data_IF_536087260143
#
_entry.id   IF_536087260143
#
_cell.length_a   1.000
_cell.length_b   1.000
_cell.length_c   1.000
_cell.angle_alpha   90.00
_cell.angle_beta   90.00
_cell.angle_gamma   90.00
#
_symmetry.space_group_name_H-M   'P 1'
#
loop_
_entity.id
_entity.type
_entity.pdbx_description
1 polymer ?
#
# COMPACT_ATOMS: atom_id res chain seq x y z
N UNK A 1 -14.24 16.30 21.68
CA UNK A 1 -13.01 16.64 20.65
C UNK A 1 -12.12 15.37 20.36
N UNK A 2 -12.68 14.06 19.75
CA UNK A 2 -12.00 13.20 19.46
C UNK A 2 -11.01 13.64 18.13
N UNK A 3 -9.72 13.15 18.49
CA UNK A 3 -8.53 13.47 17.99
C UNK A 3 -8.23 12.25 16.65
N UNK A 4 -8.91 12.38 15.38
CA UNK A 4 -8.63 11.64 14.03
C UNK A 4 -7.29 11.34 14.23
N UNK A 5 -6.61 10.53 14.34
CA UNK A 5 -4.96 9.66 14.58
C UNK A 5 -5.23 9.03 12.97
N UNK A 6 -4.68 9.23 11.84
CA UNK A 6 -4.52 9.13 10.60
C UNK A 6 -2.94 8.30 11.14
N UNK A 7 -3.11 6.90 11.10
CA UNK A 7 -1.67 6.21 10.84
C UNK A 7 -1.23 6.17 9.31
N UNK A 8 -0.37 6.43 8.73
CA UNK A 8 0.04 6.36 7.32
C UNK A 8 1.28 5.56 7.64
N UNK A 9 1.10 4.09 7.31
CA UNK A 9 2.27 3.19 7.70
C UNK A 9 2.60 3.50 5.89
N UNK A 10 4.07 4.23 5.75
CA UNK A 10 4.54 3.70 4.57
C UNK A 10 5.87 2.32 4.71
N UNK A 11 5.76 1.38 4.00
CA UNK A 11 5.83 0.21 3.94
C UNK A 11 7.62 0.21 2.85
N UNK A 12 8.50 0.79 3.29
CA UNK A 12 9.44 1.03 2.20
C UNK A 12 9.93 -0.74 2.10
N UNK A 13 9.58 -1.28 1.39
CA UNK A 13 10.48 -2.95 1.69
C UNK A 13 11.72 -2.78 0.42
N UNK A 14 12.66 -2.91 1.03
CA UNK A 14 14.70 -2.66 0.80
C UNK A 14 14.47 -4.35 0.18
N UNK A 15 14.32 -4.84 -0.53
CA UNK A 15 14.29 -6.15 -1.17
C UNK A 15 15.71 -6.61 -1.26
N UNK A 16 16.66 -7.21 -0.20
CA UNK A 16 17.98 -7.61 -0.63
C UNK A 16 18.12 -9.26 -1.35
N UNK A 17 17.98 -8.90 -2.49
CA UNK A 17 18.22 -10.22 -3.32
C UNK A 17 19.25 -11.13 -2.87
N UNK A 18 18.48 -12.26 -1.92
CA UNK A 18 19.28 -13.21 -1.36
C UNK A 18 18.40 -14.27 -0.34
N UNK A 19 17.45 -14.94 -1.18
CA UNK A 19 16.71 -15.94 -1.06
C UNK A 19 15.97 -16.66 -1.78
N UNK A 20 16.67 -17.63 -2.85
CA UNK A 20 16.23 -18.77 -3.29
C UNK A 20 14.80 -19.30 -3.53
N UNK A 21 14.62 -19.87 -4.71
CA UNK A 21 14.39 -21.27 -4.76
C UNK A 21 12.66 -21.25 -5.60
N UNK A 22 11.88 -20.08 -5.23
CA UNK A 22 10.45 -20.85 -6.72
C UNK A 22 10.26 -19.73 -7.55
N UNK A 23 9.48 -20.26 -8.41
CA UNK A 23 9.22 -18.87 -9.76
C UNK A 23 8.39 -18.31 -8.55
N UNK A 24 8.37 -17.32 -8.31
CA UNK A 24 7.47 -16.17 -7.33
C UNK A 24 6.41 -16.26 -8.15
N UNK A 25 5.47 -17.00 -7.76
CA UNK A 25 4.01 -17.44 -7.93
C UNK A 25 3.42 -16.00 -7.14
N UNK A 26 3.44 -15.24 -8.08
CA UNK A 26 3.17 -13.86 -7.97
C UNK A 26 2.87 -13.07 -6.12
N UNK A 27 4.12 -12.65 -6.16
CA UNK A 27 4.31 -11.87 -5.14
C UNK A 27 3.61 -10.81 -6.07
N UNK A 28 2.05 -10.28 -6.19
CA UNK A 28 1.93 -9.16 -6.37
C UNK A 28 1.31 -8.11 -5.68
N UNK A 29 1.92 -6.94 -5.80
CA UNK A 29 2.18 -5.99 -4.91
C UNK A 29 0.78 -5.73 -4.58
N UNK A 30 -0.16 -5.72 -5.47
CA UNK A 30 -1.59 -5.52 -4.64
C UNK A 30 -1.79 -6.43 -3.97
N UNK A 31 -1.81 -7.72 -4.06
CA UNK A 31 -1.92 -8.80 -3.25
C UNK A 31 -1.29 -8.45 -1.89
N UNK A 32 -0.34 -7.72 -1.73
CA UNK A 32 0.61 -7.19 -0.95
C UNK A 32 -0.69 -5.93 0.31
N UNK A 33 -0.82 -4.91 -0.50
CA UNK A 33 -1.85 -4.12 -0.25
C UNK A 33 -3.30 -4.25 0.08
N UNK A 34 -3.40 -5.80 -0.64
CA UNK A 34 -5.17 -5.92 0.10
C UNK A 34 -4.93 -6.90 1.52
N UNK A 35 -3.97 -7.73 1.27
CA UNK A 35 -3.91 -7.98 3.24
C UNK A 35 -3.84 -7.10 4.44
N UNK A 36 -3.02 -6.66 3.96
CA UNK A 36 -2.53 -5.33 4.43
C UNK A 36 -3.93 -4.78 5.14
N UNK A 37 -4.41 -4.31 4.45
CA UNK A 37 -6.02 -3.45 4.47
C UNK A 37 -6.64 -4.37 5.36
N UNK A 38 -6.79 -5.71 4.62
CA UNK A 38 -7.61 -6.62 5.57
C UNK A 38 -7.30 -7.32 6.77
N UNK A 39 -5.78 -6.86 7.37
CA UNK A 39 -5.19 -6.70 8.34
C UNK A 39 -5.72 -5.28 9.61
N UNK A 40 -6.73 -4.28 9.00
CA UNK A 40 -6.88 -3.30 9.39
C UNK A 40 -5.77 -1.85 9.30
N UNK A 41 -5.44 -1.94 8.57
CA UNK A 41 -5.11 -0.53 7.65
C UNK A 41 -6.49 -0.25 6.53
N UNK A 42 -7.03 1.36 6.98
CA UNK A 42 -7.50 1.96 6.67
C UNK A 42 -7.99 1.94 5.00
N UNK A 43 -6.66 2.35 4.39
CA UNK A 43 -6.33 2.13 3.13
C UNK A 43 -4.69 2.34 2.55
N UNK A 44 -3.92 2.06 1.58
CA UNK A 44 -2.81 2.27 1.57
C UNK A 44 -2.71 2.14 0.05
N UNK A 45 -1.75 3.46 -0.60
CA UNK A 45 -1.01 3.48 -1.97
C UNK A 45 0.32 3.34 -2.18
N UNK A 46 0.24 2.38 -3.07
CA UNK A 46 1.89 1.92 -3.32
C UNK A 46 2.49 2.06 -4.56
N UNK A 47 3.32 2.74 -4.16
CA UNK A 47 4.22 3.18 -5.62
C UNK A 47 5.61 2.15 -5.86
N UNK A 48 5.72 1.62 -6.52
CA UNK A 48 7.28 0.39 -7.20
C UNK A 48 7.68 1.01 -8.35
N UNK A 49 9.13 1.83 -8.39
CA UNK A 49 9.46 2.43 -9.51
C UNK A 49 11.22 1.64 -9.31
N UNK A 50 11.03 1.04 -10.75
CA UNK A 50 12.59 1.04 -11.22
C UNK A 50 13.11 1.39 -12.40
N UNK A 51 13.95 1.42 -12.81
CA UNK A 51 14.03 2.01 -14.32
C UNK A 51 13.72 1.14 -15.30
N UNK A 52 13.00 0.25 -15.37
CA UNK A 52 12.22 -1.23 -16.06
C UNK A 52 11.11 -1.30 -15.74
N UNK A 53 10.42 -1.11 -14.56
CA UNK A 53 9.04 -1.38 -13.89
C UNK A 53 8.35 -0.47 -13.49
N UNK A 54 7.19 -0.11 -13.28
CA UNK A 54 6.54 0.65 -12.82
C UNK A 54 5.47 -0.27 -11.78
N UNK A 55 4.98 -0.39 -10.83
CA UNK A 55 3.55 -0.67 -10.35
C UNK A 55 3.10 0.80 -9.36
N UNK A 56 1.65 1.05 -9.87
CA UNK A 56 1.06 2.06 -9.20
C UNK A 56 -0.17 1.29 -8.30
N UNK A 57 -0.31 0.83 -7.29
CA UNK A 57 -1.74 -0.08 -6.57
C UNK A 57 -2.08 0.95 -5.20
N UNK A 58 -3.47 0.69 -5.42
CA UNK A 58 -4.24 0.93 -3.80
C UNK A 58 -5.24 0.07 -3.12
N UNK A 59 -5.66 0.35 -2.02
CA UNK A 59 -6.31 -0.30 -1.61
C UNK A 59 -6.93 -0.07 -0.18
N UNK A 60 -8.63 -0.56 -0.20
CA UNK A 60 -9.04 -0.19 1.25
C UNK A 60 -9.43 1.86 0.89
N UNK A 61 -9.91 2.63 1.99
CA UNK A 61 -10.57 3.81 2.04
C UNK A 61 -9.74 5.29 2.49
N UNK A 62 -9.65 6.16 1.78
CA UNK A 62 -8.98 7.60 2.00
C UNK A 62 -9.77 7.98 3.20
N UNK A 63 -11.17 7.72 3.32
CA UNK A 63 -11.68 8.40 4.48
C UNK A 63 -12.82 6.99 4.54
N UNK A 64 -12.54 6.34 5.91
CA UNK A 64 -13.33 5.55 6.39
C UNK A 64 -15.08 5.52 6.85
N UNK A 65 -14.95 7.12 7.20
CA UNK A 65 -16.16 7.36 7.40
C UNK A 65 -16.96 7.53 6.80
N UNK A 66 -17.06 8.14 5.65
CA UNK A 66 -18.04 8.44 4.31
C UNK A 66 -17.72 7.83 3.20
N UNK A 67 -17.20 6.53 3.31
CA UNK A 67 -16.50 5.31 2.68
C UNK A 67 -16.28 5.94 1.14
N UNK A 68 -15.08 6.99 1.45
CA UNK A 68 -14.24 7.40 0.28
C UNK A 68 -13.53 5.82 -0.29
N UNK A 69 -13.38 5.77 -1.42
CA UNK A 69 -12.47 4.26 -1.71
C UNK A 69 -11.30 5.02 -2.20
N UNK A 70 -9.79 4.63 -2.09
CA UNK A 70 -8.69 5.01 -2.20
C UNK A 70 -8.67 4.78 -3.43
N UNK A 71 -8.06 6.16 -4.23
CA UNK A 71 -7.71 6.34 -5.70
C UNK A 71 -6.31 6.89 -5.49
N UNK A 72 -5.81 6.25 -6.77
CA UNK A 72 -4.21 6.66 -7.42
C UNK A 72 -3.98 8.44 -7.12
N UNK A 73 -5.37 9.08 -6.94
CA UNK A 73 -5.11 10.42 -7.23
C UNK A 73 -5.00 11.28 -6.37
N UNK A 74 -5.47 10.73 -5.24
CA UNK A 74 -5.52 11.26 -3.64
C UNK A 74 -4.26 11.73 -3.52
N UNK A 75 -4.44 12.81 -2.56
CA UNK A 75 -3.05 13.64 -1.96
C UNK A 75 -3.03 13.03 -0.90
N UNK A 76 -1.37 12.75 -0.52
CA UNK A 76 -1.15 12.29 0.55
C UNK A 76 -0.46 13.25 1.35
N UNK A 77 -0.48 13.75 3.01
CA UNK A 77 0.49 14.08 3.49
C UNK A 77 1.74 13.18 3.76
N UNK A 78 2.51 13.28 3.79
CA UNK A 78 3.93 12.72 4.21
C UNK A 78 4.47 13.95 5.50
N UNK A 79 4.67 13.24 6.41
CA UNK A 79 5.62 13.58 7.45
C UNK A 79 6.56 13.90 8.18
#
# INVERSE_FOLDING_TARGET
MMQNRFFVVVITIVLEAGCLGTPAEDLSYQNIIDLAVAEGIPGIALLVKTPDFKFMGVSGYADVEHKIRMDTTQLFRIA
#
